data_IF_226434819105
#
_entry.id   IF_226434819105
#
_cell.length_a   1.000
_cell.length_b   1.000
_cell.length_c   1.000
_cell.angle_alpha   90.00
_cell.angle_beta   90.00
_cell.angle_gamma   90.00
#
_symmetry.space_group_name_H-M   'P 1'
#
loop_
_entity.id
_entity.type
_entity.pdbx_description
1 polymer ?
#
# COMPACT_ATOMS: atom_id res chain seq x y z
N UNK A 1 14.39 -8.63 -11.03
CA UNK A 1 12.88 -8.42 -10.94
C UNK A 1 12.55 -6.97 -11.41
N UNK A 2 13.62 -5.93 -10.86
CA UNK A 2 12.96 -4.25 -11.27
C UNK A 2 13.98 -4.26 -12.24
N UNK A 3 15.10 -4.52 -12.62
CA UNK A 3 15.55 -4.07 -13.98
C UNK A 3 15.10 -4.80 -15.02
N UNK A 4 13.96 -5.74 -14.82
CA UNK A 4 13.70 -6.96 -15.85
C UNK A 4 12.36 -6.54 -16.47
N UNK A 5 11.95 -5.35 -15.71
CA UNK A 5 10.57 -4.98 -16.38
C UNK A 5 10.31 -3.37 -16.09
N UNK A 6 9.01 -3.21 -16.77
CA UNK A 6 9.28 -1.36 -17.14
C UNK A 6 7.64 -0.85 -16.27
N UNK A 7 6.98 -1.90 -15.43
CA UNK A 7 6.26 -1.57 -14.57
C UNK A 7 5.84 -2.41 -13.21
N UNK A 8 6.60 -1.88 -11.97
CA UNK A 8 6.60 -2.90 -10.82
C UNK A 8 5.17 -2.33 -9.83
N UNK A 9 4.91 -3.17 -9.78
CA UNK A 9 3.19 -3.07 -8.84
C UNK A 9 3.70 -3.20 -7.42
N UNK A 10 3.02 -2.24 -6.34
CA UNK A 10 3.65 -2.74 -4.96
C UNK A 10 2.40 -2.87 -4.41
N UNK A 11 1.69 -4.23 -3.80
CA UNK A 11 0.81 -5.09 -3.11
C UNK A 11 1.42 -5.73 -2.12
N UNK A 12 1.89 -5.24 -1.17
CA UNK A 12 2.75 -6.26 -0.22
C UNK A 12 1.84 -5.82 1.49
N UNK A 13 2.10 -6.55 2.25
CA UNK A 13 1.64 -5.80 3.44
C UNK A 13 2.82 -4.94 4.33
N UNK A 14 2.15 -4.08 5.15
CA UNK A 14 2.78 -2.97 5.47
C UNK A 14 3.17 -3.47 7.33
N UNK A 15 4.78 -3.27 7.51
CA UNK A 15 5.11 -3.36 8.87
C UNK A 15 6.83 -3.57 8.70
N UNK A 16 7.29 -3.76 9.39
CA UNK A 16 8.80 -4.18 9.93
C UNK A 16 9.72 -4.60 8.68
N UNK A 17 9.08 -6.10 8.34
CA UNK A 17 9.48 -6.68 7.49
C UNK A 17 9.38 -6.06 5.71
N UNK A 18 8.37 -5.36 5.26
CA UNK A 18 8.52 -4.76 4.27
C UNK A 18 8.75 -2.87 4.05
N UNK A 19 9.22 -2.52 5.16
CA UNK A 19 9.32 -1.13 5.68
C UNK A 19 10.45 -0.80 4.48
N UNK A 20 10.48 0.29 3.44
CA UNK A 20 11.60 0.86 2.57
C UNK A 20 11.69 -0.22 1.98
N UNK A 21 10.93 -1.25 1.84
CA UNK A 21 11.51 -2.51 0.73
C UNK A 21 11.54 -2.07 -0.84
N UNK A 22 10.86 -0.99 -1.33
CA UNK A 22 11.43 0.23 -2.62
C UNK A 22 12.44 1.37 -2.07
N UNK A 23 13.29 0.53 -2.04
CA UNK A 23 14.49 1.82 -1.95
C UNK A 23 15.45 2.28 -3.03
N UNK A 24 15.90 3.37 -2.94
CA UNK A 24 16.85 4.07 -3.99
C UNK A 24 17.64 2.68 -5.38
N UNK A 25 17.82 1.69 -4.62
CA UNK A 25 18.56 0.35 -5.32
C UNK A 25 17.34 -0.66 -6.11
N UNK A 26 16.38 0.08 -5.48
CA UNK A 26 14.98 -0.79 -6.77
C UNK A 26 14.79 0.28 -7.88
N UNK A 27 14.45 1.32 -7.42
CA UNK A 27 14.00 2.30 -7.91
C UNK A 27 15.12 2.89 -9.38
N UNK A 28 16.34 2.69 -9.04
CA UNK A 28 17.41 2.77 -9.89
C UNK A 28 17.37 1.82 -10.77
N UNK A 29 17.34 0.73 -10.50
CA UNK A 29 16.71 -0.51 -11.05
C UNK A 29 15.86 -0.54 -12.26
N UNK A 30 14.31 0.25 -11.84
CA UNK A 30 13.30 -0.18 -12.64
C UNK A 30 13.57 0.95 -13.40
N UNK A 31 14.18 2.32 -13.35
CA UNK A 31 15.04 2.99 -14.04
C UNK A 31 13.65 4.80 -14.72
N UNK A 32 14.81 4.93 -15.92
CA UNK A 32 14.07 6.32 -16.14
C UNK A 32 12.84 5.74 -17.35
N UNK A 33 12.39 4.70 -17.24
CA UNK A 33 11.14 4.48 -18.73
C UNK A 33 10.50 3.34 -17.27
N UNK A 34 10.78 3.35 -16.54
CA UNK A 34 9.93 2.42 -15.55
C UNK A 34 8.99 3.02 -14.69
N UNK A 35 7.93 2.64 -14.40
CA UNK A 35 6.49 2.90 -13.84
C UNK A 35 6.40 2.21 -12.65
N UNK A 36 6.62 3.20 -11.32
CA UNK A 36 6.11 2.58 -9.90
C UNK A 36 4.72 2.67 -9.39
N UNK A 37 3.60 1.62 -9.38
CA UNK A 37 2.85 1.49 -8.76
C UNK A 37 2.61 1.19 -7.23
N UNK A 38 2.03 1.94 -6.72
CA UNK A 38 1.74 1.50 -4.66
C UNK A 38 0.02 1.61 -4.41
N UNK A 39 -0.29 0.65 -4.27
CA UNK A 39 -1.16 0.49 -3.91
C UNK A 39 -1.78 -0.64 -2.50
N UNK A 40 -0.35 -0.59 -1.85
CA UNK A 40 -0.06 -1.55 -0.56
C UNK A 40 -0.26 -0.74 0.55
N UNK A 41 0.97 0.48 1.05
CA UNK A 41 1.22 1.04 2.38
C UNK A 41 2.12 2.15 1.88
N UNK A 42 2.36 3.03 2.40
CA UNK A 42 3.49 4.75 2.03
C UNK A 42 4.41 3.79 2.39
N UNK A 43 4.79 2.75 3.89
CA UNK A 43 5.85 3.10 4.48
C UNK A 43 6.72 1.54 3.66
N UNK A 44 6.05 1.07 2.80
CA UNK A 44 6.94 0.03 1.45
C UNK A 44 7.49 0.91 0.91
N UNK A 45 7.48 2.06 0.49
CA UNK A 45 8.58 2.78 -0.65
C UNK A 45 9.39 3.88 0.41
N UNK A 46 10.38 3.96 0.06
CA UNK A 46 11.07 5.15 0.64
C UNK A 46 10.62 6.11 -0.30
N UNK A 47 9.74 6.72 0.23
CA UNK A 47 9.24 7.96 0.00
C UNK A 47 10.02 9.47 -0.86
N UNK A 48 11.37 9.53 0.34
CA UNK A 48 11.97 10.53 -0.09
C UNK A 48 12.52 9.97 -1.11
N UNK A 49 13.14 9.11 -1.20
CA UNK A 49 13.89 8.72 -3.02
C UNK A 49 13.29 8.62 -3.79
N UNK A 50 11.81 8.14 -3.59
CA UNK A 50 10.63 8.34 -4.72
C UNK A 50 10.57 9.71 -5.29
N UNK A 51 10.54 10.51 -4.30
CA UNK A 51 10.65 12.04 -4.72
C UNK A 51 11.56 12.10 -4.80
N UNK A 52 12.76 12.01 -4.73
CA UNK A 52 13.78 12.22 -5.77
C UNK A 52 14.18 11.98 -6.93
N UNK A 53 14.11 10.52 -7.16
CA UNK A 53 13.88 9.85 -8.48
C UNK A 53 13.28 10.74 -9.22
N UNK A 54 11.87 10.74 -9.42
CA UNK A 54 10.87 11.17 -9.63
C UNK A 54 11.62 13.03 -10.29
N UNK A 55 11.79 13.85 -9.32
CA UNK A 55 12.58 15.02 -9.88
C UNK A 55 13.96 15.00 -10.22
N UNK A 56 14.75 13.38 -10.34
CA UNK A 56 16.25 14.01 -10.64
C UNK A 56 15.75 13.05 -12.18
N UNK A 57 14.55 12.47 -13.34
CA UNK A 57 14.18 12.00 -13.99
C UNK A 57 14.80 10.30 -14.13
N UNK A 58 14.98 9.77 -12.60
CA UNK A 58 15.87 7.95 -12.40
C UNK A 58 14.60 7.53 -12.56
N UNK A 59 13.54 7.72 -12.40
CA UNK A 59 12.12 6.87 -12.52
C UNK A 59 10.96 8.10 -13.41
N UNK A 60 11.00 7.20 -14.84
CA UNK A 60 9.73 7.75 -15.48
C UNK A 60 8.56 7.88 -15.06
N UNK A 61 7.67 7.11 -14.03
CA UNK A 61 6.53 7.60 -13.30
C UNK A 61 5.97 7.18 -12.43
N UNK A 62 5.25 7.27 -11.52
CA UNK A 62 4.64 6.49 -10.99
C UNK A 62 3.05 6.97 -10.58
N UNK A 63 2.32 5.97 -10.09
CA UNK A 63 0.66 5.98 -8.97
C UNK A 63 0.93 5.48 -8.06
N UNK A 64 0.31 6.48 -7.23
CA UNK A 64 0.40 6.15 -6.14
C UNK A 64 -1.26 6.50 -5.02
N UNK A 65 -1.82 5.37 -4.49
CA UNK A 65 -3.00 5.53 -3.85
C UNK A 65 -2.68 5.98 -2.44
N UNK A 66 -1.26 5.23 -1.78
CA UNK A 66 -0.86 5.41 -0.23
C UNK A 66 0.81 6.36 -0.62
N UNK A 67 0.77 6.78 0.91
CA UNK A 67 1.79 7.71 1.45
C UNK A 67 2.57 7.37 2.54
N UNK A 68 3.72 7.24 2.98
CA UNK A 68 4.24 7.57 4.18
C UNK A 68 3.80 8.30 5.65
N UNK A 69 3.26 9.42 5.26
CA UNK A 69 2.09 10.39 6.21
C UNK A 69 0.79 10.81 6.11
N UNK A 70 -0.01 9.75 5.92
CA UNK A 70 -1.28 10.35 5.17
C UNK A 70 -2.00 10.67 6.42
N UNK A 71 -2.63 11.77 5.95
CA UNK A 71 -3.03 12.55 4.92
C UNK A 71 -2.22 13.01 3.74
N UNK A 72 -1.06 14.00 4.62
CA UNK A 72 -0.44 14.63 3.84
C UNK A 72 0.79 13.83 2.88
N UNK A 73 0.47 14.40 1.95
CA UNK A 73 1.07 13.81 0.55
C UNK A 73 2.42 15.02 0.14
N UNK A 74 3.68 14.90 -0.07
CA UNK A 74 4.53 15.71 -0.31
C UNK A 74 4.20 16.37 -1.55
N UNK A 75 4.46 17.59 -1.71
CA UNK A 75 3.74 19.29 -2.60
C UNK A 75 4.40 18.90 -3.89
N UNK A 76 6.04 18.14 -3.55
CA UNK A 76 6.76 18.05 -4.85
C UNK A 76 6.37 17.36 -5.90
N UNK A 77 5.39 16.29 -5.37
CA UNK A 77 4.91 15.01 -6.04
C UNK A 77 3.43 16.17 -7.26
N UNK A 78 3.07 17.25 -6.75
CA UNK A 78 2.07 17.51 -7.29
C UNK A 78 1.67 18.59 -8.51
N UNK A 79 2.89 18.78 -8.91
CA UNK A 79 3.34 19.72 -10.37
C UNK A 79 4.16 18.63 -11.22
N UNK A 80 4.16 17.48 -10.97
CA UNK A 80 4.38 16.50 -11.57
C UNK A 80 3.62 16.31 -13.19
N UNK A 81 3.81 16.32 -14.05
CA UNK A 81 2.73 15.42 -15.19
C UNK A 81 2.53 13.72 -15.10
N UNK A 82 4.23 13.31 -15.08
CA UNK A 82 4.07 12.12 -14.78
C UNK A 82 4.07 11.14 -13.95
N UNK A 83 2.89 11.62 -12.94
CA UNK A 83 2.55 11.36 -11.59
C UNK A 83 1.19 11.25 -11.26
N UNK A 84 0.29 10.37 -10.79
CA UNK A 84 -0.88 10.25 -10.44
C UNK A 84 -0.89 9.79 -9.05
N UNK A 85 -2.23 10.78 -8.40
CA UNK A 85 -2.30 10.72 -6.89
C UNK A 85 -3.52 10.57 -6.68
N UNK A 86 -4.03 9.56 -5.59
CA UNK A 86 -5.17 9.37 -4.88
C UNK A 86 -5.41 8.85 -3.78
N UNK A 87 -6.16 9.49 -2.94
CA UNK A 87 -6.06 9.47 -1.58
C UNK A 87 -6.69 8.35 -0.84
N UNK A 88 -5.95 7.25 -1.27
CA UNK A 88 -6.27 6.30 -0.65
C UNK A 88 -7.83 5.53 -1.05
N UNK A 89 -8.27 5.37 -2.15
CA UNK A 89 -9.20 5.00 -2.62
C UNK A 89 -9.55 3.59 -3.40
N UNK A 90 -8.45 2.42 -3.08
CA UNK A 90 -8.50 1.76 -3.81
C UNK A 90 -9.49 0.37 -3.29
N UNK A 91 -10.20 1.00 -1.95
CA UNK A 91 -11.42 0.14 -1.57
C UNK A 91 -12.66 0.89 -1.37
N UNK A 92 -12.16 1.71 -2.31
CA UNK A 92 -13.53 3.41 -1.78
C UNK A 92 -14.82 3.06 -2.75
N UNK A 93 -15.54 1.87 -3.26
CA UNK A 93 -16.29 1.71 -3.81
C UNK A 93 -17.58 1.50 -2.23
N UNK A 94 -18.84 1.63 -2.72
CA UNK A 94 -19.87 1.58 -2.12
C UNK A 94 -20.25 -0.10 -1.37
N UNK A 95 -20.35 -0.52 -2.33
CA UNK A 95 -20.63 -2.17 -2.69
C UNK A 95 -19.28 -2.95 -1.90
N UNK A 96 -18.00 -2.46 -1.62
CA UNK A 96 -16.56 -2.95 -1.00
C UNK A 96 -16.96 -2.55 0.03
N UNK A 97 -16.87 -1.13 0.31
CA UNK A 97 -16.94 -0.70 1.88
C UNK A 97 -18.18 -0.87 2.55
N UNK A 98 -19.48 -1.62 2.17
CA UNK A 98 -20.60 -2.47 2.45
C UNK A 98 -20.43 -3.49 3.01
N UNK A 99 -19.48 -4.42 2.17
CA UNK A 99 -19.00 -5.96 2.55
C UNK A 99 -18.34 -5.88 3.65
N UNK A 100 -17.37 -4.97 3.82
CA UNK A 100 -16.21 -4.79 4.58
C UNK A 100 -16.90 -4.44 6.62
N UNK A 101 -17.97 -3.55 6.25
CA UNK A 101 -19.02 -3.21 7.06
C UNK A 101 -19.45 -4.14 7.95
N UNK A 102 -20.13 -5.21 6.89
CA UNK A 102 -20.30 -6.05 7.30
C UNK A 102 -19.83 -7.11 7.63
N UNK A 103 -18.80 -7.44 7.36
CA UNK A 103 -17.83 -8.57 7.66
C UNK A 103 -17.10 -8.04 9.38
N UNK A 104 -16.91 -7.26 9.32
CA UNK A 104 -16.81 -6.47 10.56
C UNK A 104 -17.73 -6.56 11.84
N UNK A 105 -19.23 -6.20 11.22
CA UNK A 105 -20.08 -6.39 12.24
C UNK A 105 -20.44 -7.88 12.80
N UNK A 106 -20.03 -9.17 11.75
CA UNK A 106 -20.54 -10.76 11.44
C UNK A 106 -18.90 -11.03 12.46
N UNK A 107 -18.38 -10.77 12.37
CA UNK A 107 -16.97 -10.82 13.25
C UNK A 107 -17.41 -10.70 14.95
N UNK A 108 -17.50 -9.91 15.04
CA UNK A 108 -18.00 -9.11 16.30
C UNK A 108 -18.56 -9.94 17.03
N UNK A 109 -20.11 -10.02 16.26
CA UNK A 109 -21.09 -11.13 16.43
C UNK A 109 -20.95 -12.58 17.26
N UNK A 110 -19.96 -13.01 16.27
CA UNK A 110 -19.39 -14.57 16.59
C UNK A 110 -18.52 -14.22 17.77
N UNK A 111 -17.75 -13.08 18.00
CA UNK A 111 -16.76 -13.33 19.08
C UNK A 111 -17.40 -13.01 20.13
N UNK A 112 -18.62 -12.08 20.59
CA UNK A 112 -19.09 -11.92 21.46
C UNK A 112 -20.13 -13.33 21.76
N UNK A 113 -20.78 -14.07 21.02
CA UNK A 113 -21.59 -15.45 21.06
C UNK A 113 -20.11 -16.58 21.56
N UNK A 114 -19.12 -16.12 21.19
CA UNK A 114 -18.11 -17.35 21.58
C UNK A 114 -17.77 -18.58 20.70
N UNK A 115 -18.25 -17.72 19.52
CA UNK A 115 -17.84 -18.79 18.38
C UNK A 115 -16.59 -18.12 17.59
N UNK A 116 -16.05 -18.83 16.83
CA UNK A 116 -14.84 -18.73 15.90
C UNK A 116 -14.92 -17.49 14.83
N UNK A 117 -14.34 -16.42 15.01
CA UNK A 117 -14.58 -15.50 13.63
C UNK A 117 -14.08 -15.52 12.77
N UNK A 118 -15.06 -15.29 11.64
CA UNK A 118 -14.56 -15.48 10.20
C UNK A 118 -13.10 -15.19 9.74
N UNK A 119 -12.77 -14.05 10.21
CA UNK A 119 -11.28 -13.95 9.18
C UNK A 119 -10.41 -13.53 10.53
N UNK A 120 -9.90 -13.98 11.43
CA UNK A 120 -8.94 -13.24 12.19
C UNK A 120 -7.73 -13.61 11.56
N UNK A 121 -6.98 -12.52 12.26
CA UNK A 121 -5.20 -12.21 12.02
C UNK A 121 -4.53 -13.52 12.35
N UNK A 122 -3.49 -13.89 11.49
CA UNK A 122 -2.66 -15.08 11.81
C UNK A 122 -2.07 -14.82 13.32
N UNK A 123 -1.58 -13.87 13.81
CA UNK A 123 -1.20 -13.40 15.35
C UNK A 123 -2.32 -13.84 16.20
N UNK A 124 -3.50 -14.32 15.38
CA UNK A 124 -4.63 -14.45 17.07
C UNK A 124 -5.45 -15.64 16.01
N UNK A 125 -5.38 -16.04 15.81
CA UNK A 125 -5.55 -17.73 15.15
C UNK A 125 -5.74 -18.70 16.22
N UNK A 126 -4.78 -18.65 16.98
CA UNK A 126 -4.92 -19.27 18.38
C UNK A 126 -5.97 -18.75 19.59
N UNK A 127 -6.50 -17.75 19.20
CA UNK A 127 -6.98 -17.35 20.77
C UNK A 127 -8.38 -17.58 19.93
N UNK A 128 -9.06 -18.49 19.01
CA UNK A 128 -10.62 -18.47 18.83
C UNK A 128 -10.90 -20.02 19.87
N UNK A 129 -11.70 -19.39 20.50
CA UNK A 129 -12.27 -20.57 21.26
C UNK A 129 -12.27 -20.43 22.61
N UNK A 130 -11.56 -19.63 23.75
CA UNK A 130 -11.00 -19.40 25.11
C UNK A 130 -11.97 -17.95 25.82
N UNK A 131 -13.35 -18.33 25.69
CA UNK A 131 -14.21 -17.96 26.38
C UNK A 131 -15.53 -18.47 26.83
#
# INVERSE_FOLDING_TARGET
>A
MARDVDYLVVITPGGASTSKLVNRAVIDALGPDGTLINVARGSVVDEKELVAALLDGRLGAAGLDVFENEPHVPSALFPLDNVVLLPHVGSATVETRRAMGDLMVENLVLHFAGKPVKTPVPECAAVQGAS
#
